data_IF_095013487893
#
_entry.id   IF_095013487893
#
_cell.length_a   1.000
_cell.length_b   1.000
_cell.length_c   1.000
_cell.angle_alpha   90.00
_cell.angle_beta   90.00
_cell.angle_gamma   90.00
#
_symmetry.space_group_name_H-M   'P 1'
#
loop_
_entity.id
_entity.type
_entity.pdbx_description
1 polymer ?
#
# COMPACT_ATOMS: atom_id res chain seq x y z
N UNK A 1 -1.48 -17.02 10.05
CA UNK A 1 -2.52 -15.77 9.91
C UNK A 1 -2.73 -15.44 11.20
N UNK A 2 -2.74 -14.10 11.38
CA UNK A 2 -2.57 -12.95 12.35
C UNK A 2 -4.08 -12.48 12.24
N UNK A 3 -4.91 -12.50 13.92
CA UNK A 3 -5.97 -11.77 13.47
C UNK A 3 -5.88 -10.18 14.15
N UNK A 4 -6.47 -9.30 14.02
CA UNK A 4 -6.78 -7.88 14.57
C UNK A 4 -7.57 -7.98 15.88
N UNK A 5 -7.81 -7.17 16.89
CA UNK A 5 -8.21 -6.93 17.65
C UNK A 5 -9.69 -7.34 17.44
N UNK A 6 -10.12 -6.93 16.66
CA UNK A 6 -11.80 -7.33 15.82
C UNK A 6 -12.17 -8.49 15.22
N UNK A 7 -11.18 -9.67 15.06
CA UNK A 7 -10.79 -10.56 14.73
C UNK A 7 -10.90 -10.97 13.05
N UNK A 8 -10.58 -9.72 12.47
CA UNK A 8 -10.45 -9.62 10.93
C UNK A 8 -8.77 -10.46 10.82
N UNK A 9 -8.72 -11.19 9.69
CA UNK A 9 -7.48 -11.62 9.32
C UNK A 9 -6.40 -10.19 8.68
N UNK A 10 -5.67 -10.29 9.72
CA UNK A 10 -4.81 -8.90 9.41
C UNK A 10 -4.30 -8.20 7.96
N UNK A 11 -3.64 -9.46 7.24
CA UNK A 11 -3.28 -9.38 5.87
C UNK A 11 -4.24 -8.85 5.10
N UNK A 12 -5.74 -9.28 5.43
CA UNK A 12 -7.08 -8.97 4.61
C UNK A 12 -7.56 -7.30 5.35
N UNK A 13 -7.36 -7.00 6.70
CA UNK A 13 -8.00 -5.09 6.43
C UNK A 13 -6.58 -4.71 5.51
N UNK A 14 -5.52 -5.16 5.73
CA UNK A 14 -4.27 -4.20 5.03
C UNK A 14 -4.89 -4.17 3.25
N UNK A 15 -5.53 -5.31 2.60
CA UNK A 15 -5.78 -5.08 2.19
C UNK A 15 -7.33 -4.22 1.21
N UNK A 16 -8.47 -4.47 2.49
CA UNK A 16 -9.14 -4.11 2.53
C UNK A 16 -8.95 -2.53 2.51
N UNK A 17 -7.90 -2.35 3.04
CA UNK A 17 -7.99 -0.40 3.52
C UNK A 17 -6.96 -0.22 2.23
N UNK A 18 -6.67 -1.05 1.62
CA UNK A 18 -5.96 -0.33 -0.15
C UNK A 18 -6.92 0.04 -0.99
N UNK A 19 -7.94 -1.59 -0.69
CA UNK A 19 -8.95 -0.99 -1.57
C UNK A 19 -9.82 -0.09 -1.43
N UNK A 20 -10.39 0.05 -0.21
CA UNK A 20 -11.58 1.32 -0.03
C UNK A 20 -10.81 2.37 -0.31
N UNK A 21 -9.40 2.70 0.17
CA UNK A 21 -8.53 4.19 -0.37
C UNK A 21 -9.10 4.80 -1.81
N UNK A 22 -8.56 3.27 -2.39
CA UNK A 22 -8.64 3.67 -3.93
C UNK A 22 -10.20 4.24 -4.24
N UNK A 23 -11.39 3.46 -3.99
CA UNK A 23 -12.61 4.05 -4.27
C UNK A 23 -13.11 5.25 -3.80
N UNK A 24 -12.44 5.81 -3.02
CA UNK A 24 -12.88 6.90 -2.30
C UNK A 24 -14.29 7.01 -1.18
N UNK A 25 -14.30 5.79 -0.50
CA UNK A 25 -14.89 5.25 0.80
C UNK A 25 -14.69 5.73 1.66
N UNK A 26 -14.55 7.06 2.06
CA UNK A 26 -14.10 7.36 3.23
C UNK A 26 -14.35 6.91 4.29
N UNK A 27 -15.76 6.45 5.09
CA UNK A 27 -16.05 5.46 6.27
C UNK A 27 -15.13 4.36 5.95
N UNK A 28 -15.18 3.63 4.98
CA UNK A 28 -14.84 2.41 4.93
C UNK A 28 -13.24 2.23 4.95
N UNK A 29 -12.27 3.21 4.61
CA UNK A 29 -11.06 3.91 4.71
C UNK A 29 -10.54 3.74 5.86
N UNK A 30 -11.25 4.79 6.49
CA UNK A 30 -11.22 5.26 8.40
C UNK A 30 -12.06 4.30 8.86
N UNK A 31 -12.47 3.36 8.72
CA UNK A 31 -12.81 2.09 9.17
C UNK A 31 -11.61 1.50 9.53
N UNK A 32 -11.03 0.59 7.96
CA UNK A 32 -10.02 -0.43 8.07
C UNK A 32 -8.37 0.21 8.75
N UNK A 33 -8.21 1.71 8.17
CA UNK A 33 -7.31 2.10 9.25
C UNK A 33 -6.96 2.02 10.45
N UNK A 34 -8.33 2.89 11.31
CA UNK A 34 -8.84 2.91 12.87
C UNK A 34 -8.33 1.37 12.98
N UNK A 35 -9.22 -0.05 12.34
CA UNK A 35 -9.03 -1.26 12.92
C UNK A 35 -7.13 -1.80 12.67
N UNK A 36 -6.56 -1.40 12.14
CA UNK A 36 -5.29 -1.76 12.38
C UNK A 36 -4.93 -0.96 13.47
N UNK A 37 -4.72 0.35 13.75
CA UNK A 37 -4.18 0.97 14.74
C UNK A 37 -4.84 0.57 16.30
N UNK A 38 -6.47 0.29 16.56
CA UNK A 38 -6.60 -0.36 17.25
C UNK A 38 -6.18 -2.20 17.70
N UNK A 39 -5.53 -2.60 16.83
CA UNK A 39 -4.73 -3.90 17.01
C UNK A 39 -3.03 -3.28 16.99
N UNK A 40 -2.56 -2.49 16.95
CA UNK A 40 -1.51 -1.65 17.16
C UNK A 40 -0.85 -2.11 16.20
N UNK A 41 -0.88 -2.45 14.67
CA UNK A 41 -0.33 -2.26 13.42
C UNK A 41 -0.35 -0.79 13.08
N UNK A 42 0.38 -0.47 13.57
CA UNK A 42 1.10 1.40 13.33
C UNK A 42 1.57 1.32 12.15
N UNK A 43 2.89 0.63 11.98
CA UNK A 43 3.35 1.10 10.80
C UNK A 43 3.44 0.13 9.53
N UNK A 44 2.74 -0.87 9.85
CA UNK A 44 1.85 -1.65 8.57
C UNK A 44 0.86 -0.70 7.96
N UNK A 45 -0.53 0.01 8.91
CA UNK A 45 -1.15 1.31 8.70
C UNK A 45 -0.30 1.84 7.59
N UNK A 46 0.37 2.70 8.09
CA UNK A 46 1.07 3.55 7.43
C UNK A 46 1.72 3.07 6.16
N UNK A 47 2.64 2.33 5.99
CA UNK A 47 3.38 0.88 4.80
C UNK A 47 1.77 1.14 3.89
N UNK A 48 0.75 0.23 4.35
CA UNK A 48 -0.63 -0.05 3.32
C UNK A 48 -0.83 1.55 2.76
N UNK A 49 -0.96 2.55 3.51
CA UNK A 49 -1.39 3.82 3.14
C UNK A 49 -0.15 4.24 1.88
N UNK A 50 0.56 4.21 2.52
CA UNK A 50 2.33 4.57 1.03
C UNK A 50 1.83 3.44 -0.05
N UNK A 51 2.08 2.34 -0.22
CA UNK A 51 1.74 1.34 -1.21
C UNK A 51 0.82 1.92 -1.95
N UNK A 52 -0.63 1.83 -1.14
CA UNK A 52 -2.57 2.60 -2.15
C UNK A 52 -1.89 4.08 -2.46
N UNK A 53 -1.33 4.69 -2.32
CA UNK A 53 -0.66 6.02 -2.83
C UNK A 53 0.35 5.76 -3.90
N UNK A 54 1.11 4.70 -3.55
CA UNK A 54 2.03 4.73 -4.78
C UNK A 54 1.61 3.81 -5.76
N UNK A 55 1.04 2.81 -5.79
CA UNK A 55 0.58 2.01 -7.15
C UNK A 55 -1.14 3.14 -7.77
N UNK A 56 -1.40 3.45 -7.10
CA UNK A 56 -2.94 3.87 -7.90
C UNK A 56 -2.81 5.65 -8.00
N UNK A 57 -2.22 6.22 -7.62
CA UNK A 57 -2.10 8.06 -7.34
C UNK A 57 -0.82 8.60 -7.86
N UNK A 58 0.02 7.91 -6.92
CA UNK A 58 1.85 8.16 -7.22
C UNK A 58 1.79 9.68 -7.50
N UNK A 59 2.85 10.08 -8.89
CA UNK A 59 3.18 11.25 -9.03
C UNK A 59 1.98 12.76 -8.76
N UNK A 60 0.79 12.01 -9.43
CA UNK A 60 -0.44 12.82 -9.77
C UNK A 60 -1.37 13.05 -8.29
N UNK A 61 -0.61 13.00 -7.58
CA UNK A 61 -1.00 13.72 -5.87
C UNK A 61 0.21 13.80 -4.69
N UNK A 62 1.13 14.12 -5.19
CA UNK A 62 2.32 14.93 -4.15
C UNK A 62 1.92 15.09 -2.96
N UNK A 63 1.00 16.60 -3.07
CA UNK A 63 0.37 16.94 -1.52
C UNK A 63 0.57 15.36 -0.43
N UNK A 64 -0.04 14.15 -1.07
CA UNK A 64 -0.26 13.85 -0.09
C UNK A 64 0.65 12.94 0.57
N UNK A 65 1.68 12.39 -0.61
CA UNK A 65 2.95 11.86 -0.14
C UNK A 65 4.05 12.86 0.66
N UNK A 66 4.36 14.45 0.40
CA UNK A 66 4.42 15.27 0.74
C UNK A 66 4.49 15.70 2.28
N UNK A 67 2.70 15.37 2.68
CA UNK A 67 1.83 15.70 3.95
C UNK A 67 2.89 14.69 4.96
N UNK A 68 2.30 12.81 4.22
CA UNK A 68 2.43 11.91 5.27
C UNK A 68 4.28 11.55 5.09
N UNK A 69 5.00 12.02 4.31
CA UNK A 69 6.64 12.11 5.00
C UNK A 69 6.73 13.19 5.75
N UNK A 70 5.69 14.74 6.04
CA UNK A 70 6.60 15.53 7.21
C UNK A 70 5.83 15.14 8.47
N UNK A 71 5.04 14.51 8.47
CA UNK A 71 3.89 14.00 9.79
C UNK A 71 4.32 12.98 10.32
N UNK A 72 4.38 11.72 9.25
CA UNK A 72 4.60 10.21 9.63
C UNK A 72 5.98 9.93 9.75
N UNK A 73 6.61 10.40 8.80
CA UNK A 73 7.89 9.62 8.32
C UNK A 73 9.19 9.95 9.87
N UNK A 74 8.61 10.53 10.82
CA UNK A 74 9.11 9.86 12.06
C UNK A 74 9.28 8.77 12.67
N UNK A 75 9.85 8.99 14.21
CA UNK A 75 9.41 8.11 14.68
C UNK A 75 8.44 7.47 15.46
N UNK A 76 8.10 9.03 15.78
CA UNK A 76 6.73 9.02 17.04
C UNK A 76 5.73 9.60 15.84
N UNK A 77 4.28 9.49 15.55
CA UNK A 77 3.56 9.36 15.18
C UNK A 77 2.27 9.64 16.45
N UNK A 78 1.02 10.37 15.68
CA UNK A 78 -0.06 10.11 16.39
C UNK A 78 -0.95 9.55 16.08
N UNK A 79 -2.43 8.87 16.70
CA UNK A 79 -3.56 8.13 15.91
C UNK A 79 -3.94 9.14 14.78
N UNK A 80 -4.39 10.74 14.87
CA UNK A 80 -5.07 11.69 13.98
C UNK A 80 -4.32 11.74 13.26
N UNK A 81 -3.05 11.91 13.05
CA UNK A 81 -2.08 12.41 11.72
C UNK A 81 -2.29 10.95 11.18
N UNK A 82 -2.74 9.54 11.34
CA UNK A 82 -2.36 8.34 10.76
C UNK A 82 -3.87 8.57 9.76
N UNK A 83 -4.87 8.76 10.63
CA UNK A 83 -6.35 8.86 10.29
C UNK A 83 -6.62 9.69 9.07
N UNK A 84 -6.23 11.15 9.93
CA UNK A 84 -6.42 12.19 8.44
C UNK A 84 -5.49 11.88 7.67
N UNK A 85 -4.21 11.28 7.34
CA UNK A 85 -3.55 10.99 6.07
C UNK A 85 -4.57 10.00 5.48
N UNK A 86 -5.27 8.65 6.12
CA UNK A 86 -6.14 7.70 5.61
C UNK A 86 -7.23 8.84 5.01
N UNK A 87 -7.69 9.64 5.52
CA UNK A 87 -9.08 10.43 4.98
C UNK A 87 -8.47 11.37 4.14
N UNK A 88 -7.65 12.16 3.84
CA UNK A 88 -6.71 12.49 2.74
C UNK A 88 -6.86 11.51 1.72
N UNK A 89 -6.47 10.61 1.79
CA UNK A 89 -6.14 9.70 0.18
C UNK A 89 -7.21 9.82 -0.19
N UNK A 90 -8.58 9.40 0.63
CA UNK A 90 -9.63 8.43 0.11
C UNK A 90 -10.13 9.86 -0.29
N UNK A 91 -10.15 11.35 -0.02
CA UNK A 91 -10.81 12.50 -0.54
C UNK A 91 -10.19 12.72 -2.09
N UNK A 92 -8.75 11.94 -2.59
CA UNK A 92 -8.48 11.72 -3.81
C UNK A 92 -8.84 11.19 -4.73
N UNK A 93 -9.68 12.31 -5.61
CA UNK A 93 -10.82 11.66 -6.82
C UNK A 93 -9.76 10.49 -7.47
N UNK A 94 -10.91 9.22 -7.60
CA UNK A 94 -10.52 8.41 -8.22
C UNK A 94 -9.85 8.64 -9.75
N UNK A 95 -10.37 9.48 -10.91
CA UNK A 95 -10.39 10.22 -11.89
C UNK A 95 -8.67 10.84 -11.48
N UNK A 96 -7.86 10.60 -10.54
CA UNK A 96 -6.45 11.21 -10.01
C UNK A 96 -5.98 9.58 -10.41
N UNK A 97 -6.49 8.16 -10.40
CA UNK A 97 -5.69 7.61 -10.60
C UNK A 97 -5.00 7.21 -11.87
N UNK A 98 -3.74 6.46 -11.46
CA UNK A 98 -2.57 6.13 -12.54
C UNK A 98 -2.18 5.07 -12.20
N UNK A 99 -2.04 3.97 -13.20
CA UNK A 99 -1.10 3.05 -13.09
C UNK A 99 0.42 2.99 -14.27
N UNK A 100 0.85 4.34 -14.47
CA UNK A 100 1.94 4.32 -15.23
C UNK A 100 3.48 3.89 -14.68
N UNK A 101 3.85 4.10 -13.15
CA UNK A 101 4.71 3.70 -12.52
C UNK A 101 4.80 1.90 -12.95
N UNK A 102 3.33 1.80 -12.50
CA UNK A 102 3.74 -0.14 -13.05
C UNK A 102 3.68 -0.17 -14.11
N UNK A 103 3.29 -0.06 -15.06
CA UNK A 103 3.12 -0.24 -16.86
C UNK A 103 4.30 0.25 -16.58
N UNK A 104 5.18 1.37 -16.63
CA UNK A 104 6.30 1.68 -16.87
C UNK A 104 7.47 0.29 -16.78
N UNK A 105 7.47 0.17 -15.14
CA UNK A 105 8.00 -1.20 -14.60
C UNK A 105 8.26 -2.37 -15.64
N UNK A 106 6.76 -2.61 -15.38
CA UNK A 106 6.83 -3.96 -16.08
C UNK A 106 7.00 -4.00 -17.89
N UNK A 107 7.18 -2.88 -18.29
CA UNK A 107 7.36 -2.65 -20.19
C UNK A 107 9.10 -2.97 -19.67
N UNK A 108 9.55 -3.73 -19.58
CA UNK A 108 10.85 -4.53 -19.76
C UNK A 108 11.43 -3.80 -20.60
N UNK A 109 13.01 -3.62 -20.47
CA UNK A 109 13.81 -3.22 -21.98
C UNK A 109 14.18 -4.17 -22.86
N UNK A 110 13.84 -3.22 -24.00
CA UNK A 110 13.99 -4.64 -25.12
C UNK A 110 12.44 -5.18 -25.76
N UNK A 111 11.83 -5.13 -24.65
CA UNK A 111 9.92 -5.21 -25.18
C UNK A 111 9.55 -4.35 -26.60
N UNK A 112 9.67 -3.38 -26.09
CA UNK A 112 9.30 -1.98 -27.02
C UNK A 112 10.39 -0.99 -27.31
N UNK A 113 9.93 -0.76 -28.69
CA UNK A 113 11.07 0.50 -28.84
C UNK A 113 10.74 1.21 -28.16
N UNK A 114 11.66 2.22 -27.50
CA UNK A 114 11.24 3.83 -26.90
C UNK A 114 10.72 4.44 -27.95
N UNK A 115 9.82 5.07 -27.51
CA UNK A 115 9.11 6.44 -28.74
C UNK A 115 10.31 7.38 -29.05
N UNK A 116 10.47 7.94 -29.94
CA UNK A 116 11.68 8.75 -30.73
C UNK A 116 11.34 10.72 -29.54
N UNK A 117 12.59 10.34 -29.29
CA UNK A 117 12.64 11.96 -28.48
C UNK A 117 13.01 12.79 -29.30
N UNK A 118 12.03 14.27 -29.41
CA UNK A 118 12.08 14.97 -30.82
C UNK A 118 14.04 16.20 -29.89
N UNK A 119 14.42 16.80 -30.91
CA UNK A 119 15.21 17.91 -30.48
C UNK A 119 15.12 18.63 -29.71
N UNK A 120 13.50 18.74 -29.21
CA UNK A 120 13.47 20.06 -28.21
C UNK A 120 13.99 19.94 -27.07
N UNK A 121 14.54 20.94 -26.16
CA UNK A 121 15.21 20.89 -25.35
C UNK A 121 15.85 21.94 -24.47
N UNK A 122 15.94 22.20 -23.36
CA UNK A 122 16.35 23.47 -22.77
C UNK A 122 17.96 23.51 -22.72
N UNK A 123 18.75 24.76 -22.35
CA UNK A 123 19.47 25.44 -22.16
C UNK A 123 19.83 23.95 -20.71
N UNK A 124 21.41 23.33 -21.09
CA UNK A 124 21.85 22.69 -20.05
C UNK A 124 23.36 22.44 -19.50
N UNK A 125 24.27 22.18 -18.47
CA UNK A 125 25.37 22.03 -18.30
C UNK A 125 26.05 20.88 -18.74
N UNK A 126 24.98 19.79 -19.02
CA UNK A 126 25.02 18.48 -19.65
C UNK A 126 25.96 18.47 -20.42
N UNK A 127 26.94 17.71 -21.32
CA UNK A 127 27.36 17.45 -22.71
C UNK A 127 27.22 15.65 -23.10
N UNK A 128 27.18 15.21 -22.36
CA UNK A 128 26.82 13.54 -22.73
C UNK A 128 26.07 13.58 -23.45
N UNK A 129 25.99 12.40 -23.98
CA UNK A 129 24.22 12.49 -25.31
C UNK A 129 23.29 12.04 -24.28
N UNK A 130 23.51 10.75 -23.54
CA UNK A 130 22.89 10.02 -23.07
C UNK A 130 22.10 10.88 -22.27
N UNK A 131 22.78 11.88 -21.08
CA UNK A 131 22.37 13.08 -20.24
C UNK A 131 21.39 14.26 -21.17
N UNK A 132 21.68 14.54 -22.51
CA UNK A 132 21.18 15.07 -22.94
C UNK A 132 20.06 14.37 -23.66
N UNK A 133 20.02 13.33 -23.57
CA UNK A 133 18.71 12.50 -23.92
C UNK A 133 17.69 12.14 -23.00
N UNK A 134 18.17 12.10 -21.71
CA UNK A 134 17.16 12.11 -20.73
C UNK A 134 16.81 13.54 -20.35
N UNK A 135 17.21 14.78 -20.57
CA UNK A 135 16.91 15.64 -20.51
C UNK A 135 15.53 15.74 -21.44
N UNK A 136 16.01 16.01 -23.24
CA UNK A 136 14.82 16.02 -23.55
C UNK A 136 13.49 15.26 -23.55
N UNK A 137 13.71 13.63 -23.07
CA UNK A 137 12.95 13.02 -22.66
C UNK A 137 12.19 13.54 -21.45
N UNK A 138 12.54 14.07 -20.74
CA UNK A 138 11.79 15.16 -19.64
C UNK A 138 11.22 15.95 -19.57
N UNK A 139 11.87 16.92 -20.92
CA UNK A 139 10.90 17.82 -20.96
C UNK A 139 9.89 17.97 -21.83
N UNK A 140 9.74 16.72 -22.98
CA UNK A 140 9.15 16.31 -23.43
C UNK A 140 7.58 15.18 -22.79
N UNK A 141 7.66 15.55 -21.58
CA UNK A 141 6.36 14.44 -20.59
C UNK A 141 7.01 12.77 -21.05
N UNK A 142 8.13 12.43 -21.57
CA UNK A 142 8.41 11.12 -22.05
C UNK A 142 8.83 10.12 -21.12
N UNK A 143 8.06 10.01 -20.02
CA UNK A 143 8.67 9.11 -18.96
C UNK A 143 9.27 7.39 -19.22
N UNK A 144 8.40 6.77 -20.18
CA UNK A 144 8.75 5.42 -20.55
C UNK A 144 10.70 5.93 -21.21
N UNK A 145 10.47 6.25 -21.91
CA UNK A 145 12.20 7.10 -23.00
C UNK A 145 12.61 7.33 -21.82
N UNK A 146 12.40 8.60 -20.90
CA UNK A 146 13.42 8.73 -19.71
C UNK A 146 13.77 7.64 -18.72
N UNK A 147 12.86 6.96 -18.41
CA UNK A 147 13.10 5.77 -17.59
C UNK A 147 14.51 4.33 -18.47
N UNK A 148 13.80 4.36 -19.97
CA UNK A 148 14.83 3.28 -20.87
C UNK A 148 16.41 3.90 -20.77
N UNK A 149 16.83 5.67 -20.43
CA UNK A 149 17.95 5.84 -20.30
C UNK A 149 18.50 5.76 -19.19
N UNK A 150 17.81 5.65 -18.17
CA UNK A 150 17.96 6.17 -16.47
C UNK A 150 19.04 4.53 -16.29
N UNK A 151 18.02 3.55 -16.58
CA UNK A 151 18.91 2.11 -16.34
C UNK A 151 19.97 2.03 -17.20
N UNK A 152 20.76 3.05 -18.16
CA UNK A 152 21.81 2.59 -18.58
C UNK A 152 22.90 3.85 -18.00
N UNK A 153 22.52 4.53 -16.89
CA UNK A 153 23.00 5.35 -16.80
C UNK A 153 23.02 5.34 -14.84
N UNK A 154 24.54 5.63 -14.16
CA UNK A 154 24.86 5.42 -13.10
C UNK A 154 23.71 6.56 -11.96
N UNK A 155 23.56 6.00 -10.97
CA UNK A 155 21.86 6.67 -10.31
C UNK A 155 22.39 8.14 -9.70
N UNK A 156 23.59 8.10 -9.45
CA UNK A 156 24.24 9.29 -8.35
C UNK A 156 24.16 10.56 -9.79
N UNK A 157 24.17 10.15 -10.79
CA UNK A 157 24.84 10.92 -12.32
C UNK A 157 23.24 11.59 -12.48
N UNK A 158 22.19 10.37 -12.52
CA UNK A 158 20.59 10.76 -12.93
C UNK A 158 19.97 11.62 -11.96
N UNK A 159 20.78 11.34 -10.76
CA UNK A 159 20.11 11.95 -9.39
C UNK A 159 20.23 13.84 -9.46
N UNK A 160 21.93 14.05 -9.96
CA UNK A 160 22.27 15.28 -10.19
C UNK A 160 21.33 15.48 -11.58
N UNK A 161 21.24 15.54 -12.34
CA UNK A 161 20.35 15.60 -13.72
C UNK A 161 18.83 16.15 -13.16
N UNK A 162 18.13 15.05 -12.29
CA UNK A 162 16.71 15.27 -11.69
C UNK A 162 16.76 16.74 -11.21
N UNK A 163 17.90 16.99 -9.68
CA UNK A 163 17.99 17.63 -9.27
C UNK A 163 18.43 19.24 -9.80
N UNK A 164 18.77 19.03 -10.71
CA UNK A 164 19.30 20.21 -11.77
C UNK A 164 17.87 20.87 -12.26
N UNK A 165 17.18 20.05 -13.02
CA UNK A 165 15.89 20.12 -13.55
C UNK A 165 14.98 20.60 -12.48
N UNK A 166 14.94 19.79 -11.74
CA UNK A 166 14.05 20.46 -10.67
C UNK A 166 14.11 21.53 -9.73
N UNK A 167 15.50 22.40 -9.37
CA UNK A 167 15.91 23.62 -9.23
C UNK A 167 15.18 24.51 -10.23
N UNK A 168 15.15 24.62 -10.94
CA UNK A 168 14.46 25.03 -12.43
C UNK A 168 12.67 25.52 -12.36
N UNK A 169 12.84 24.50 -11.52
CA UNK A 169 10.86 24.61 -11.90
C UNK A 169 9.89 24.82 -10.29
N UNK A 170 10.38 23.69 -9.08
CA UNK A 170 9.70 23.99 -8.08
C UNK A 170 10.69 23.62 -6.44
N UNK A 171 10.61 24.00 -5.43
CA UNK A 171 11.27 23.63 -4.27
C UNK A 171 10.82 22.44 -3.75
N UNK A 172 9.40 22.41 -3.73
CA UNK A 172 8.77 20.99 -3.33
C UNK A 172 8.69 19.92 -4.37
N UNK A 173 9.57 19.72 -5.53
CA UNK A 173 9.85 19.34 -5.79
C UNK A 173 10.87 18.34 -5.71
N UNK A 174 11.90 19.55 -5.57
CA UNK A 174 13.04 18.71 -4.77
C UNK A 174 13.09 17.78 -3.53
N UNK A 175 12.23 18.33 -2.56
CA UNK A 175 11.89 17.90 -1.19
C UNK A 175 11.10 16.54 -1.69
N UNK A 176 10.04 16.74 -2.56
CA UNK A 176 9.87 15.24 -2.64
C UNK A 176 10.98 14.32 -3.49
N UNK A 177 11.88 14.60 -4.25
CA UNK A 177 13.23 13.95 -4.31
C UNK A 177 13.94 13.37 -3.54
N UNK A 178 14.03 14.06 -2.38
CA UNK A 178 14.57 13.90 -1.75
C UNK A 178 14.12 12.46 -0.26
N UNK A 179 12.78 12.84 -0.18
CA UNK A 179 11.87 12.23 0.48
C UNK A 179 11.97 10.60 -0.16
N UNK A 180 11.90 10.98 -1.92
CA UNK A 180 11.98 9.22 -2.43
C UNK A 180 13.32 8.69 -1.82
N UNK A 181 14.87 9.34 -1.79
CA UNK A 181 15.35 8.66 -1.38
C UNK A 181 15.37 7.81 -0.06
N UNK A 182 14.42 8.21 1.25
CA UNK A 182 14.45 7.68 2.21
C UNK A 182 12.88 7.28 2.64
N UNK A 183 12.11 6.39 1.88
CA UNK A 183 10.84 6.31 1.64
C UNK A 183 10.59 5.01 2.59
N UNK A 184 11.96 4.26 3.19
CA UNK A 184 11.42 3.40 4.10
C UNK A 184 11.23 3.84 5.55
N UNK A 185 11.29 5.40 5.49
CA UNK A 185 10.52 5.91 6.66
C UNK A 185 9.47 6.16 6.52
N UNK A 186 8.44 5.98 5.44
CA UNK A 186 7.61 5.57 5.93
C UNK A 186 6.73 3.77 5.36
N UNK A 187 7.79 3.11 4.48
CA UNK A 187 7.40 2.01 4.31
C UNK A 187 7.59 0.89 5.50
N UNK A 188 8.80 1.27 6.23
CA UNK A 188 9.09 0.42 7.36
C UNK A 188 10.30 -0.40 7.11
N UNK A 189 10.64 -0.45 5.93
CA UNK A 189 11.56 -1.64 5.40
C UNK A 189 11.91 -0.54 3.51
N UNK A 190 14.03 -1.24 3.59
CA UNK A 190 14.34 -1.09 2.39
C UNK A 190 14.95 -2.07 1.92
N UNK A 191 14.55 -2.25 -0.23
CA UNK A 191 14.78 -3.17 -0.56
C UNK A 191 15.06 -3.21 -2.19
N UNK A 192 15.90 -3.58 -3.10
CA UNK A 192 16.51 -2.91 -4.06
C UNK A 192 15.40 -2.94 -5.50
N UNK A 193 14.79 -3.66 -4.88
CA UNK A 193 12.96 -3.55 -5.90
C UNK A 193 12.18 -2.04 -5.45
N UNK A 194 11.81 -1.76 -4.47
CA UNK A 194 11.68 -0.54 -3.97
C UNK A 194 12.27 0.74 -3.98
N UNK A 195 14.07 0.68 -4.34
CA UNK A 195 14.93 1.40 -5.10
C UNK A 195 14.04 1.73 -6.17
N UNK A 196 14.10 0.44 -6.79
CA UNK A 196 14.01 0.87 -8.46
C UNK A 196 12.98 1.32 -8.68
N UNK A 197 11.42 0.87 -7.93
CA UNK A 197 10.26 1.66 -8.36
C UNK A 197 10.31 3.40 -7.80
N UNK A 198 11.13 3.88 -6.68
CA UNK A 198 11.33 5.05 -6.29
C UNK A 198 12.10 5.97 -7.07
N UNK A 199 13.44 5.05 -8.26
CA UNK A 199 14.04 5.90 -8.89
C UNK A 199 12.74 6.54 -10.17
N UNK A 200 11.84 5.35 -10.49
CA UNK A 200 11.45 5.20 -11.68
C UNK A 200 10.31 6.03 -11.46
N UNK A 201 9.91 6.28 -10.17
CA UNK A 201 8.59 7.30 -9.70
C UNK A 201 9.29 8.72 -9.81
N UNK A 202 10.40 8.86 -9.35
CA UNK A 202 11.39 10.30 -9.52
C UNK A 202 11.50 10.93 -10.99
N UNK A 203 11.64 10.11 -11.97
CA UNK A 203 11.34 9.94 -13.19
C UNK A 203 10.26 10.39 -13.68
N UNK A 204 9.33 9.47 -13.64
CA UNK A 204 7.76 10.38 -14.08
C UNK A 204 7.23 11.67 -12.94
N UNK A 205 7.51 11.84 -12.05
CA UNK A 205 7.71 13.20 -11.32
C UNK A 205 8.17 14.15 -12.17
N UNK A 206 9.32 14.08 -12.47
CA UNK A 206 9.60 14.85 -12.81
C UNK A 206 9.02 15.19 -14.61
N UNK A 207 8.59 14.57 -14.96
CA UNK A 207 8.11 14.17 -16.38
C UNK A 207 6.60 15.19 -16.85
N UNK A 208 6.37 15.47 -15.10
CA UNK A 208 4.97 15.75 -15.34
C UNK A 208 4.73 17.19 -16.46
N UNK A 209 3.31 17.53 -16.78
CA UNK A 209 3.42 19.12 -17.39
C UNK A 209 3.09 20.36 -16.63
N UNK A 210 3.36 21.09 -16.83
CA UNK A 210 3.35 22.45 -15.61
C UNK A 210 1.96 22.36 -14.77
N UNK A 211 0.70 21.85 -15.46
CA UNK A 211 -0.20 21.77 -15.13
C UNK A 211 -1.05 21.00 -13.97
N UNK A 212 -0.11 19.43 -14.53
CA UNK A 212 -0.10 18.38 -13.77
C UNK A 212 0.29 18.29 -12.10
N UNK A 213 1.66 19.21 -12.20
CA UNK A 213 2.62 19.76 -11.21
C UNK A 213 1.83 20.41 -10.09
N UNK A 214 1.07 21.68 -10.55
CA UNK A 214 -0.09 22.10 -9.91
C UNK A 214 -1.02 21.28 -9.08
N UNK A 215 -1.88 20.69 -10.10
CA UNK A 215 -2.72 19.76 -9.56
C UNK A 215 -2.56 18.61 -9.04
N UNK A 216 -0.71 18.27 -9.08
CA UNK A 216 -0.23 17.31 -8.03
C UNK A 216 -0.23 17.98 -6.51
N UNK A 217 0.05 19.00 -6.06
CA UNK A 217 0.27 19.61 -5.22
C UNK A 217 -1.11 20.76 -4.69
N UNK A 218 -2.30 20.06 -5.34
CA UNK A 218 -3.46 20.66 -4.64
C UNK A 218 -3.54 20.02 -3.00
N UNK A 219 -3.59 21.15 -2.32
CA UNK A 219 -4.24 21.67 -1.42
C UNK A 219 -5.39 20.21 -0.97
N UNK A 220 -4.74 19.26 0.20
CA UNK A 220 -5.66 18.47 1.09
C UNK A 220 -6.49 19.13 2.25
N UNK A 221 -7.67 17.85 2.21
CA UNK A 221 -8.19 18.70 3.68
C UNK A 221 -7.22 18.83 5.00
N UNK A 222 -6.93 19.62 5.74
CA UNK A 222 -5.80 19.93 7.22
C UNK A 222 -7.20 18.87 8.39
N UNK A 223 -8.21 18.55 8.00
CA UNK A 223 -9.07 18.12 9.25
C UNK A 223 -10.21 17.02 8.84
N UNK A 224 -10.52 15.99 9.45
CA UNK A 224 -11.76 15.08 9.30
C UNK A 224 -12.65 15.91 9.32
N UNK A 225 -14.08 15.46 8.50
CA UNK A 225 -15.29 16.16 8.52
C UNK A 225 -15.82 15.63 9.53
N UNK A 226 -16.98 16.74 10.11
CA UNK A 226 -17.94 16.17 11.38
C UNK A 226 -18.23 15.27 10.92
N UNK A 227 -18.84 14.60 9.85
CA UNK A 227 -19.44 13.14 9.61
C UNK A 227 -18.39 12.48 10.31
N UNK A 228 -17.00 12.51 9.22
CA UNK A 228 -16.22 11.19 9.62
C UNK A 228 -15.82 10.96 11.25
N UNK A 229 -15.32 12.45 11.87
CA UNK A 229 -14.95 12.56 13.14
C UNK A 229 -16.30 11.35 13.90
N UNK A 230 -17.51 11.91 13.80
CA UNK A 230 -19.11 11.21 14.80
C UNK A 230 -18.80 9.59 14.50
N UNK A 231 -18.80 8.84 13.19
CA UNK A 231 -18.35 7.88 12.59
C UNK A 231 -17.49 7.02 13.43
N UNK A 232 -15.65 7.68 13.93
CA UNK A 232 -14.84 7.46 14.45
C UNK A 232 -15.39 6.89 16.29
N UNK A 233 -16.45 8.23 16.32
CA UNK A 233 -16.65 8.37 18.12
C UNK A 233 -17.82 6.96 18.44
N UNK A 234 -18.26 6.82 17.40
CA UNK A 234 -19.61 6.61 17.06
C UNK A 234 -18.63 4.43 17.19
N UNK A 235 -17.52 4.35 16.27
CA UNK A 235 -16.86 2.63 16.13
C UNK A 235 -16.16 3.26 17.42
N UNK A 236 -15.55 3.46 18.34
CA UNK A 236 -15.29 3.73 19.45
C UNK A 236 -15.94 3.21 20.55
N UNK A 237 -17.29 3.66 20.65
CA UNK A 237 -18.16 3.37 21.67
C UNK A 237 -18.47 1.83 21.27
N UNK A 238 -18.21 1.11 20.17
CA UNK A 238 -18.69 -0.52 19.68
C UNK A 238 -17.85 -1.11 20.28
N UNK A 239 -16.46 -0.53 20.83
CA UNK A 239 -15.80 -1.51 21.48
C UNK A 239 -15.88 -2.38 22.14
N UNK A 240 -15.36 -3.79 22.25
CA UNK A 240 -15.83 -4.82 23.20
C UNK A 240 -17.37 -5.68 23.02
N UNK A 241 -17.78 -5.05 22.11
CA UNK A 241 -18.99 -6.25 21.69
C UNK A 241 -19.29 -6.62 20.12
N UNK A 242 -19.75 -5.41 19.33
CA UNK A 242 -20.06 -5.35 18.16
C UNK A 242 -19.81 -4.22 17.03
N UNK A 243 -18.07 -4.40 17.24
CA UNK A 243 -17.25 -3.36 16.37
C UNK A 243 -16.78 -3.90 14.94
N UNK A 244 -17.37 -4.97 14.92
CA UNK A 244 -17.29 -5.91 13.43
C UNK A 244 -18.68 -5.09 12.48
N UNK A 245 -18.26 -3.42 11.89
CA UNK A 245 -18.81 -3.07 11.01
C UNK A 245 -19.09 -3.61 9.88
N UNK A 246 -17.77 -3.23 9.04
CA UNK A 246 -17.89 -3.67 7.83
C UNK A 246 -17.51 -5.09 7.70
N UNK A 247 -17.44 -5.87 6.13
CA UNK A 247 -17.23 -7.30 5.67
C UNK A 247 -16.01 -6.64 4.92
N UNK A 248 -15.20 -8.00 4.67
CA UNK A 248 -13.86 -7.46 4.54
C UNK A 248 -14.15 -7.54 2.33
N UNK A 249 -14.08 -6.81 1.58
CA UNK A 249 -14.32 -6.71 0.02
C UNK A 249 -14.04 -8.20 -0.26
N UNK A 250 -14.64 -9.12 -0.98
CA UNK A 250 -14.34 -9.61 -1.67
C UNK A 250 -13.10 -9.55 -3.14
N UNK A 251 -13.63 -8.31 -3.62
CA UNK A 251 -12.69 -7.98 -4.88
C UNK A 251 -11.37 -7.70 -4.37
N UNK A 252 -11.43 -7.25 -2.63
CA UNK A 252 -9.36 -7.14 -2.63
C UNK A 252 -8.65 -8.18 -2.18
N UNK A 253 -9.18 -9.34 -2.12
CA UNK A 253 -8.66 -10.62 -1.67
C UNK A 253 -7.43 -11.11 -2.72
N UNK A 254 -7.95 -11.08 -3.95
CA UNK A 254 -6.70 -11.70 -4.78
C UNK A 254 -5.33 -11.50 -4.63
N UNK A 255 -4.76 -12.74 -4.61
CA UNK A 255 -3.08 -12.56 -4.53
C UNK A 255 -2.39 -12.21 -3.35
N UNK A 256 -3.11 -10.66 -2.57
CA UNK A 256 -2.46 -10.17 -1.86
C UNK A 256 -2.81 -10.77 -0.52
N UNK A 257 -4.08 -11.59 0.17
CA UNK A 257 -4.38 -12.54 1.34
C UNK A 257 -4.15 -14.10 0.85
N UNK A 258 -4.28 -14.31 2.20
CA UNK A 258 -4.08 -15.82 2.24
C UNK A 258 -5.49 -16.51 1.35
N UNK A 259 -6.87 -16.09 1.64
CA UNK A 259 -7.87 -16.35 0.92
C UNK A 259 -8.18 -16.26 -0.78
N UNK A 260 -7.13 -15.23 -0.95
CA UNK A 260 -7.34 -14.62 -1.89
C UNK A 260 -6.43 -15.84 -2.79
N UNK A 261 -5.44 -16.62 -2.08
CA UNK A 261 -4.90 -17.09 -2.66
C UNK A 261 -5.53 -18.71 -2.72
N UNK A 262 -6.42 -19.37 -1.53
CA UNK A 262 -7.37 -20.16 -1.64
C UNK A 262 -8.18 -20.94 -2.23
N UNK A 263 -8.41 -21.85 -2.80
CA UNK A 263 -9.58 -22.64 -3.69
C UNK A 263 -10.63 -22.14 -2.88
N UNK A 264 -12.39 -22.30 -3.41
CA UNK A 264 -13.24 -22.20 -2.94
C UNK A 264 -13.64 -23.30 -2.01
N UNK A 265 -12.93 -24.50 -2.25
CA UNK A 265 -13.24 -25.53 -1.37
C UNK A 265 -12.54 -25.71 0.24
N UNK A 266 -11.69 -24.16 0.10
CA UNK A 266 -10.84 -24.42 1.41
C UNK A 266 -11.62 -23.20 1.70
N UNK A 267 -11.64 -23.17 3.25
CA UNK A 267 -12.04 -21.82 4.29
C UNK A 267 -11.18 -21.55 5.45
N UNK A 268 -11.41 -20.27 5.67
CA UNK A 268 -10.83 -19.80 7.23
C UNK A 268 -11.44 -19.95 7.78
N UNK A 269 -12.89 -20.15 8.13
CA UNK A 269 -13.68 -20.33 8.71
C UNK A 269 -13.01 -20.92 10.53
N UNK A 270 -12.31 -22.45 9.90
CA UNK A 270 -12.16 -22.82 10.99
C UNK A 270 -10.76 -22.20 12.10
N UNK A 271 -10.33 -20.83 11.82
CA UNK A 271 -9.50 -20.26 12.61
C UNK A 271 -10.37 -19.71 13.37
N UNK A 272 -11.39 -19.40 13.36
CA UNK A 272 -12.51 -18.83 14.23
C UNK A 272 -12.97 -20.17 15.37
N UNK A 273 -12.64 -20.59 15.39
CA UNK A 273 -12.93 -22.20 15.97
C UNK A 273 -11.44 -22.31 16.86
N UNK A 274 -10.56 -22.37 16.43
CA UNK A 274 -9.54 -22.13 17.39
C UNK A 274 -8.20 -20.82 17.30
N UNK A 275 -8.45 -19.81 18.36
CA UNK A 275 -8.56 -18.45 18.16
C UNK A 275 -6.86 -18.62 18.55
N UNK A 276 -6.01 -19.12 19.41
CA UNK A 276 -5.22 -18.55 20.37
C UNK A 276 -4.17 -18.82 19.09
N UNK A 277 -3.65 -19.77 18.42
CA UNK A 277 -2.61 -19.48 17.39
C UNK A 277 -2.82 -18.68 16.59
N UNK A 278 -3.74 -17.86 16.35
CA UNK A 278 -4.35 -16.55 15.51
C UNK A 278 -4.11 -15.26 16.32
N UNK A 279 -4.25 -15.57 17.39
CA UNK A 279 -3.56 -13.97 18.67
C UNK A 279 -2.68 -13.57 18.37
N UNK A 280 -1.62 -14.58 17.73
CA UNK A 280 -0.19 -14.04 17.71
C UNK A 280 0.57 -13.17 16.59
N UNK A 281 1.42 -12.34 16.73
CA UNK A 281 1.53 -11.68 15.79
C UNK A 281 0.72 -10.39 15.25
N UNK A 282 -0.16 -10.33 16.56
CA UNK A 282 -0.84 -8.74 16.71
C UNK A 282 -0.45 -8.56 17.70
N UNK A 283 0.41 -7.21 17.99
CA UNK A 283 0.66 -6.78 18.39
C UNK A 283 -0.38 -6.19 19.67
N UNK A 284 -1.47 -5.88 19.47
CA UNK A 284 -2.80 -6.02 20.58
C UNK A 284 -2.92 -7.09 21.34
N UNK A 285 -3.22 -8.13 20.99
CA UNK A 285 -3.09 -9.18 21.59
C UNK A 285 -1.97 -10.04 22.28
N UNK A 286 -0.41 -9.64 21.65
CA UNK A 286 0.25 -9.93 22.45
C UNK A 286 0.36 -9.18 23.87
N UNK A 287 0.56 -7.94 23.56
CA UNK A 287 -0.40 -6.82 24.81
C UNK A 287 -1.12 -7.83 25.72
N UNK A 288 -1.80 -7.94 25.30
CA UNK A 288 -3.28 -8.56 26.40
C UNK A 288 -2.72 -9.81 26.87
N UNK A 289 -2.09 -10.46 26.06
CA UNK A 289 -2.25 -12.03 26.32
C UNK A 289 -0.64 -11.75 27.66
N UNK A 290 0.21 -10.91 27.19
CA UNK A 290 1.06 -10.61 28.36
C UNK A 290 0.75 -10.28 29.90
N UNK A 291 -0.08 -9.93 30.47
CA UNK A 291 -0.99 -9.74 31.74
C UNK A 291 -1.01 -11.05 31.84
N UNK A 292 -1.05 -12.53 31.40
CA UNK A 292 -2.20 -13.14 31.47
C UNK A 292 -1.23 -14.77 31.28
N UNK A 293 -0.24 -14.66 30.64
CA UNK A 293 0.66 -15.59 29.89
C UNK A 293 2.16 -15.31 29.48
N UNK A 294 2.40 -16.33 28.34
CA UNK A 294 3.81 -15.78 27.65
C UNK A 294 3.73 -15.83 26.33
N UNK A 295 4.24 -15.49 25.06
CA UNK A 295 3.79 -15.80 23.45
C UNK A 295 4.98 -16.17 23.30
N UNK A 296 4.77 -17.01 23.02
CA UNK A 296 5.81 -18.23 21.93
C UNK A 296 5.39 -18.36 20.55
N UNK A 297 5.82 -19.72 20.14
CA UNK A 297 4.89 -20.13 18.98
C UNK A 297 3.56 -20.47 19.27
N UNK A 298 3.33 -20.40 20.77
CA UNK A 298 2.46 -20.84 21.12
C UNK A 298 1.92 -20.10 22.39
N UNK A 299 0.35 -19.90 23.05
CA UNK A 299 0.55 -19.16 23.70
C UNK A 299 0.50 -20.19 25.30
N UNK A 300 1.44 -19.61 26.10
CA UNK A 300 1.83 -20.90 27.55
C UNK A 300 0.66 -19.65 28.77
N UNK A 301 0.03 -20.22 29.04
CA UNK A 301 -0.94 -19.59 29.75
C UNK A 301 -0.46 -20.00 31.39
N UNK A 302 0.06 -18.80 32.21
CA UNK A 302 0.69 -19.42 33.57
C UNK A 302 -0.16 -19.89 34.69
N UNK A 303 -1.53 -20.02 34.48
CA UNK A 303 -2.59 -20.92 35.05
C UNK A 303 -3.63 -21.32 34.37
N UNK A 304 -4.97 -22.00 34.76
CA UNK A 304 -5.76 -22.13 34.00
C UNK A 304 -6.66 -20.81 34.30
N UNK A 305 -6.56 -20.32 35.47
CA UNK A 305 -7.40 -19.05 36.23
C UNK A 305 -7.38 -18.30 35.33
N UNK A 306 -5.79 -17.68 35.04
CA UNK A 306 -5.49 -17.02 34.42
C UNK A 306 -5.79 -16.85 32.86
N UNK A 307 -5.93 -17.85 32.01
CA UNK A 307 -6.77 -17.95 31.14
C UNK A 307 -8.41 -17.70 30.92
N UNK A 308 -8.88 -18.06 32.25
CA UNK A 308 -10.47 -18.09 32.30
C UNK A 308 -10.50 -16.71 32.51
N UNK A 309 -9.60 -15.30 32.92
CA UNK A 309 -10.09 -14.23 33.40
C UNK A 309 -9.57 -13.71 31.95
N UNK A 310 -8.63 -14.25 30.95
CA UNK A 310 -8.21 -13.59 29.86
C UNK A 310 -9.47 -13.72 28.46
N UNK A 311 -10.65 -14.65 28.67
CA UNK A 311 -11.26 -15.28 28.04
C UNK A 311 -12.85 -14.11 28.92
N UNK A 312 -12.61 -13.90 30.04
CA UNK A 312 -13.80 -13.26 30.61
C UNK A 312 -13.64 -11.75 30.19
N UNK A 313 -12.92 -11.15 30.06
CA UNK A 313 -12.04 -9.81 29.68
C UNK A 313 -12.24 -9.59 28.28
N UNK A 314 -11.91 -10.64 27.17
CA UNK A 314 -11.65 -10.28 26.45
C UNK A 314 -13.05 -10.58 25.33
N UNK A 315 -13.82 -11.61 25.85
CA UNK A 315 -14.68 -12.01 25.10
C UNK A 315 -16.45 -12.26 26.40
N UNK A 316 -16.26 -10.88 26.76
CA UNK A 316 -17.81 -10.64 27.84
C UNK A 316 -18.91 -11.09 27.02
N UNK A 317 -19.26 -11.41 25.55
CA UNK A 317 -20.57 -11.82 25.00
C UNK A 317 -20.33 -13.37 24.84
N UNK A 318 -19.75 -13.37 23.61
CA UNK A 318 -19.50 -14.44 22.94
C UNK A 318 -18.39 -14.82 22.14
N UNK A 319 -17.75 -16.19 22.07
CA UNK A 319 -16.51 -16.27 21.51
C UNK A 319 -16.31 -16.63 20.21
N UNK A 320 -15.57 -16.23 19.46
CA UNK A 320 -15.80 -16.59 18.00
C UNK A 320 -16.50 -17.55 17.38
N UNK A 321 -16.17 -18.82 17.65
CA UNK A 321 -16.94 -19.89 17.63
C UNK A 321 -18.35 -19.97 18.01
N UNK A 322 -18.77 -19.96 18.78
CA UNK A 322 -19.76 -19.73 19.07
C UNK A 322 -20.88 -18.70 18.40
N UNK A 323 -20.44 -17.28 17.83
CA UNK A 323 -20.76 -16.70 16.41
C UNK A 323 -21.99 -17.12 15.29
N UNK A 324 -22.60 -16.29 15.28
CA UNK A 324 -23.57 -16.76 13.83
C UNK A 324 -22.79 -16.81 12.65
N UNK A 325 -23.52 -17.33 11.38
CA UNK A 325 -22.76 -17.75 10.30
C UNK A 325 -22.47 -16.45 9.68
N UNK A 326 -23.59 -16.00 9.57
CA UNK A 326 -23.73 -14.15 9.24
C UNK A 326 -22.45 -13.26 9.81
N UNK A 327 -22.09 -13.51 11.46
CA UNK A 327 -21.13 -12.87 12.05
C UNK A 327 -19.23 -13.39 11.44
N UNK A 328 -19.46 -14.57 11.10
CA UNK A 328 -18.71 -15.27 11.07
C UNK A 328 -17.98 -14.48 9.24
N UNK A 329 -19.11 -14.48 8.31
CA UNK A 329 -19.16 -14.43 7.07
C UNK A 329 -18.36 -12.75 6.68
N UNK A 330 -18.20 -11.93 8.20
CA UNK A 330 -17.46 -10.73 7.95
C UNK A 330 -16.28 -10.53 8.13
N UNK A 331 -15.47 -11.23 8.42
CA UNK A 331 -14.69 -11.42 8.33
C UNK A 331 -13.63 -13.12 7.67
N UNK A 332 -13.76 -14.06 8.00
CA UNK A 332 -13.82 -15.26 7.21
C UNK A 332 -14.21 -16.18 6.62
N UNK A 333 -14.16 -16.72 5.65
CA UNK A 333 -15.05 -17.61 4.63
C UNK A 333 -13.97 -18.04 3.41
N UNK A 334 -14.80 -18.79 2.72
CA UNK A 334 -14.23 -19.29 1.64
C UNK A 334 -13.15 -18.93 0.59
N UNK A 335 -12.35 -19.37 0.30
CA UNK A 335 -11.38 -19.17 -0.53
C UNK A 335 -12.36 -18.50 -1.93
N UNK A 336 -11.35 -17.37 -3.19
CA UNK A 336 -11.99 -17.11 -4.27
C UNK A 336 -11.08 -17.47 -5.23
N UNK A 337 -10.86 -18.79 -5.60
CA UNK A 337 -9.83 -19.43 -6.61
C UNK A 337 -10.97 -20.40 -7.25
N UNK A 338 -11.29 -20.61 -8.31
CA UNK A 338 -11.75 -21.88 -9.12
C UNK A 338 -10.98 -23.29 -8.46
N UNK A 339 -11.65 -24.29 -8.93
CA UNK A 339 -11.23 -25.48 -9.04
C UNK A 339 -9.98 -25.61 -8.86
N UNK A 340 -9.26 -25.06 -10.28
CA UNK A 340 -8.36 -25.62 -11.42
C UNK A 340 -7.31 -24.38 -11.71
N UNK A 341 -8.28 -23.08 -10.78
CA UNK A 341 -7.52 -21.67 -11.10
C UNK A 341 -6.25 -21.63 -10.18
N UNK A 342 -5.02 -20.93 -10.92
CA UNK A 342 -3.81 -20.62 -9.96
C UNK A 342 -3.85 -19.29 -10.00
N UNK A 343 -3.05 -18.82 -8.73
CA UNK A 343 -2.39 -17.65 -9.29
C UNK A 343 -1.59 -16.90 -10.41
N UNK A 344 -2.16 -15.91 -11.28
CA UNK A 344 -1.48 -15.57 -12.30
C UNK A 344 -1.31 -13.79 -11.83
N UNK A 345 -0.38 -13.85 -12.76
CA UNK A 345 0.07 -11.50 -12.66
C UNK A 345 -0.93 -11.17 -13.30
N UNK A 346 -1.00 -11.37 -14.69
CA UNK A 346 -2.77 -10.94 -15.48
C UNK A 346 -3.89 -11.06 -14.65
N UNK A 347 -3.86 -11.81 -14.03
CA UNK A 347 -5.38 -11.75 -13.34
C UNK A 347 -5.25 -10.29 -12.01
N UNK A 348 -4.41 -10.27 -11.66
CA UNK A 348 -3.52 -9.07 -10.57
C UNK A 348 -4.09 -8.20 -11.26
N UNK A 349 -3.11 -7.92 -12.39
CA UNK A 349 -2.55 -6.91 -13.01
C UNK A 349 -4.65 -6.24 -13.37
N UNK A 350 -5.00 -7.38 -14.18
CA UNK A 350 -6.64 -6.79 -14.40
C UNK A 350 -7.15 -6.33 -13.52
N UNK A 351 -7.34 -7.23 -11.98
CA UNK A 351 -8.01 -6.80 -10.90
C UNK A 351 -7.38 -5.42 -10.54
N UNK A 352 -6.22 -5.05 -10.45
CA UNK A 352 -5.75 -3.74 -9.20
C UNK A 352 -4.92 -2.70 -10.13
N UNK A 353 -4.64 -3.11 -11.44
CA UNK A 353 -3.44 -2.31 -12.38
C UNK A 353 -4.04 -2.13 -13.51
N UNK A 354 -4.92 -2.57 -13.98
CA UNK A 354 -5.87 -1.90 -15.60
C UNK A 354 -6.31 -0.60 -15.53
N UNK A 355 -6.28 0.29 -15.12
CA UNK A 355 -6.70 1.73 -14.89
C UNK A 355 -6.07 1.94 -16.39
N UNK A 356 -5.67 3.67 -16.20
CA UNK A 356 -5.23 4.56 -17.21
C UNK A 356 -3.71 4.39 -17.08
N UNK A 357 -2.97 4.45 -17.48
CA UNK A 357 -1.56 4.71 -18.00
C UNK A 357 -1.09 6.00 -18.38
N UNK A 358 -1.30 7.31 -17.80
CA UNK A 358 -0.47 8.43 -18.54
C UNK A 358 0.59 8.64 -19.70
N UNK A 359 1.70 7.67 -18.45
CA UNK A 359 2.64 7.88 -19.31
C UNK A 359 3.36 6.46 -19.96
N UNK A 360 2.48 5.67 -19.95
CA UNK A 360 2.49 4.25 -21.03
C UNK A 360 1.17 4.43 -21.80
N UNK A 361 1.57 4.64 -22.53
CA UNK A 361 -0.10 5.09 -23.53
C UNK A 361 -0.20 3.73 -24.21
N UNK A 362 -1.33 3.07 -24.18
CA UNK A 362 -1.82 1.72 -25.17
C UNK A 362 -0.95 0.39 -24.81
N UNK A 363 -0.18 0.55 -23.57
CA UNK A 363 0.91 -0.53 -23.28
C UNK A 363 -0.05 -1.28 -22.80
N UNK A 364 -1.00 -1.74 -22.09
CA UNK A 364 -1.81 -2.37 -21.37
C UNK A 364 -1.79 -4.01 -22.32
N UNK A 365 -2.34 -4.62 -23.22
CA UNK A 365 -2.35 -5.34 -24.09
C UNK A 365 -0.95 -6.15 -24.14
N UNK A 366 -0.35 -4.94 -24.31
CA UNK A 366 1.33 -5.84 -24.66
C UNK A 366 1.74 -6.48 -23.06
N UNK A 367 1.46 -5.73 -21.58
CA UNK A 367 1.72 -5.73 -20.11
C UNK A 367 1.51 -7.16 -20.46
N UNK A 368 -0.09 -7.48 -20.46
CA UNK A 368 -0.56 -8.33 -20.30
C UNK A 368 -0.22 -9.56 -20.97
N UNK A 369 0.19 -9.29 -22.24
CA UNK A 369 1.27 -10.77 -22.75
C UNK A 369 2.49 -10.76 -21.77
N UNK A 370 3.03 -10.06 -21.87
CA UNK A 370 4.29 -10.08 -21.02
C UNK A 370 4.33 -10.69 -19.76
N UNK A 371 3.17 -10.54 -19.12
CA UNK A 371 2.61 -11.05 -18.04
C UNK A 371 2.29 -12.42 -17.95
N UNK A 372 1.87 -12.75 -19.09
CA UNK A 372 1.38 -14.22 -19.24
C UNK A 372 2.44 -15.97 -18.81
N UNK A 373 1.87 -16.61 -18.25
CA UNK A 373 2.78 -17.44 -17.61
C UNK A 373 3.64 -16.71 -16.16
N UNK A 374 3.68 -15.75 -15.58
CA UNK A 374 4.26 -15.22 -14.62
C UNK A 374 3.32 -15.26 -13.18
N UNK A 375 3.61 -16.10 -12.14
CA UNK A 375 2.78 -16.18 -11.15
C UNK A 375 3.15 -14.76 -9.77
N UNK A 376 2.36 -13.62 -9.61
CA UNK A 376 2.28 -13.01 -8.87
C UNK A 376 1.50 -12.84 -8.04
N UNK A 377 2.03 -11.98 -6.64
CA UNK A 377 0.71 -11.24 -5.75
C UNK A 377 0.89 -9.92 -5.64
N UNK A 378 1.88 -9.57 -5.89
CA UNK A 378 1.94 -7.84 -5.86
C UNK A 378 2.85 -7.19 -7.09
N UNK A 379 2.64 -6.09 -7.09
CA UNK A 379 2.95 -4.65 -8.51
C UNK A 379 4.57 -5.63 -8.27
N UNK A 380 5.11 -5.14 -7.37
CA UNK A 380 6.98 -5.49 -7.54
C UNK A 380 7.45 -6.55 -8.10
N UNK A 381 6.39 -7.63 -8.10
CA UNK A 381 6.68 -9.25 -8.47
C UNK A 381 7.04 -8.98 -9.88
N UNK A 382 6.92 -7.91 -11.01
CA UNK A 382 7.31 -7.51 -12.25
C UNK A 382 8.98 -7.67 -12.21
N UNK A 383 9.38 -6.89 -11.29
CA UNK A 383 10.93 -6.88 -10.84
C UNK A 383 11.67 -7.75 -10.37
N UNK A 384 11.11 -8.99 -10.14
CA UNK A 384 11.62 -9.99 -9.63
C UNK A 384 12.34 -11.30 -10.59
N UNK A 385 13.38 -11.81 -10.84
CA UNK A 385 13.39 -12.62 -12.23
C UNK A 385 12.74 -13.96 -11.11
N UNK A 386 12.82 -14.06 -10.09
CA UNK A 386 12.55 -15.50 -8.94
C UNK A 386 10.76 -15.16 -8.56
N UNK A 387 10.14 -16.51 -9.07
CA UNK A 387 8.78 -15.79 -8.95
C UNK A 387 8.48 -16.14 -7.17
N UNK A 388 7.63 -15.60 -6.69
CA UNK A 388 7.18 -15.54 -5.29
C UNK A 388 8.00 -14.57 -4.30
N UNK A 389 8.18 -13.39 -4.71
CA UNK A 389 8.17 -12.58 -2.99
C UNK A 389 7.48 -12.53 -2.36
N UNK A 390 7.59 -13.10 -0.82
CA UNK A 390 6.95 -12.86 0.85
C UNK A 390 7.30 -11.67 1.03
N UNK A 391 6.72 -10.70 0.46
CA UNK A 391 6.92 -9.17 1.18
C UNK A 391 6.74 -9.17 2.68
N UNK A 392 8.16 -9.88 3.95
CA UNK A 392 7.79 -10.04 4.65
C UNK A 392 8.29 -8.79 5.01
N UNK A 393 7.03 -7.88 5.50
CA UNK A 393 6.84 -7.24 5.94
C UNK A 393 7.91 -7.07 7.63
N UNK A 394 8.65 -6.32 7.84
CA UNK A 394 9.21 -6.25 8.89
C UNK A 394 8.94 -5.01 9.28
N UNK A 395 7.95 -4.94 10.33
CA UNK A 395 7.79 -3.56 10.42
C UNK A 395 8.70 -2.95 11.52
N UNK A 396 8.92 -1.54 11.16
CA UNK A 396 9.38 -0.67 11.93
C UNK A 396 9.25 -0.70 13.49
N UNK A 397 9.51 -0.58 14.56
CA UNK A 397 8.69 -0.49 15.85
C UNK A 397 8.55 1.16 15.43
N UNK A 398 7.00 1.44 15.64
CA UNK A 398 6.79 3.26 15.24
C UNK A 398 6.29 3.20 16.83
N UNK A 399 6.80 4.24 17.86
CA UNK A 399 5.75 4.71 19.24
C UNK A 399 4.37 5.46 18.51
N UNK A 400 3.63 5.21 18.71
CA UNK A 400 2.44 5.94 18.87
C UNK A 400 2.42 6.80 20.30
N UNK A 401 2.13 8.19 19.99
CA UNK A 401 2.12 9.51 20.89
C UNK A 401 0.46 9.35 21.33
N UNK A 402 0.17 8.40 22.47
CA UNK A 402 -0.71 8.83 23.05
C UNK A 402 -1.37 9.99 23.47
#
# INVERSE_FOLDING_TARGET
MSLSRHFYALDEVHSALQYSSTRNDRAETLFWCNELLRSGCVSEAISTLLESWLWNKGPFCLSWFHNAFSTLGGDECSEEDILLSSYQLSCVSYLKRDHSLWSILALQEGAVPCDRVGPKTIPHPFTDERESYLIRAIVQGRAYCAWCMVKQMEWDRVQAILLWYTDQSNTLFKTCLDYFTEYEKLLGYRTAEYDTVFRCLSVIMVCLSPLQQEDSFRPLPSALDATSQSQLDHWNKLLGTKARVYSVPQSALYGRTLRGRMRWAQSTVSYLNNIEPHLIGCPFWEEAISEYGTVKSTILWNSDEDREAFYQRYFPDDIPDEWTKSEKAKSHGEGILGPKESLTMVKYARNYLSKLSRFAWNSHPLILRLMEGKEGTHPTSVLSEKAVMEINMIPMKRRMII
#
